data_IF_795692765793
#
_entry.id   IF_795692765793
#
_cell.length_a   1.000
_cell.length_b   1.000
_cell.length_c   1.000
_cell.angle_alpha   90.00
_cell.angle_beta   90.00
_cell.angle_gamma   90.00
#
_symmetry.space_group_name_H-M   'P 1'
#
loop_
_entity.id
_entity.type
_entity.pdbx_description
1 polymer ?
#
# COMPACT_ATOMS: atom_id res chain seq x y z
N UNK A 1 18.05 32.62 -47.07
CA UNK A 1 17.28 31.05 -46.90
C UNK A 1 16.81 30.92 -45.77
N UNK A 2 15.70 31.30 -45.27
CA UNK A 2 15.15 30.91 -44.26
C UNK A 2 14.71 29.69 -43.65
N UNK A 3 15.35 28.72 -43.12
CA UNK A 3 15.07 27.71 -42.22
C UNK A 3 13.80 27.65 -41.04
N UNK A 4 12.68 27.55 -41.29
CA UNK A 4 11.72 28.00 -40.64
C UNK A 4 11.53 26.34 -39.28
N UNK A 5 12.21 26.50 -38.47
CA UNK A 5 12.05 25.49 -37.09
C UNK A 5 10.36 25.37 -37.20
N UNK A 6 9.81 24.13 -37.22
CA UNK A 6 8.53 24.18 -37.07
C UNK A 6 8.79 23.08 -35.39
N UNK A 7 8.43 24.51 -34.64
CA UNK A 7 8.53 23.56 -33.19
C UNK A 7 7.21 22.79 -32.82
N UNK A 8 7.39 21.43 -32.94
CA UNK A 8 5.93 20.25 -32.57
C UNK A 8 5.85 20.54 -31.08
N UNK A 9 4.78 21.66 -30.58
CA UNK A 9 3.98 21.66 -29.59
C UNK A 9 3.30 20.53 -29.45
N UNK A 10 4.05 19.10 -28.64
CA UNK A 10 2.81 18.27 -27.51
C UNK A 10 2.16 18.72 -27.19
N UNK A 11 1.04 18.55 -27.43
CA UNK A 11 0.12 18.84 -26.27
C UNK A 11 0.19 17.92 -24.72
N UNK A 12 0.21 18.66 -23.78
CA UNK A 12 0.68 17.64 -22.43
C UNK A 12 -0.74 17.67 -21.92
N UNK A 13 -1.74 17.32 -22.27
CA UNK A 13 -3.23 16.87 -21.79
C UNK A 13 -4.43 16.47 -22.29
N UNK A 14 -4.33 15.49 -23.05
CA UNK A 14 -5.42 14.38 -23.19
C UNK A 14 -5.18 13.33 -22.88
N UNK A 15 -4.90 12.79 -21.41
CA UNK A 15 -4.87 11.43 -20.63
C UNK A 15 -6.46 10.74 -21.01
N UNK A 16 -5.98 10.31 -22.18
CA UNK A 16 -7.05 9.32 -22.73
C UNK A 16 -7.37 8.35 -21.97
N UNK A 17 -8.24 8.25 -20.70
CA UNK A 17 -9.65 7.77 -20.00
C UNK A 17 -9.94 6.37 -20.73
N UNK A 18 -9.43 5.26 -20.94
CA UNK A 18 -9.79 4.21 -21.11
C UNK A 18 -11.08 4.08 -20.90
N UNK A 19 -12.47 3.54 -21.64
CA UNK A 19 -13.50 3.29 -21.22
C UNK A 19 -13.50 2.41 -20.39
N UNK A 20 -13.02 1.35 -19.65
CA UNK A 20 -12.56 0.80 -18.70
C UNK A 20 -12.40 1.37 -17.63
N UNK A 21 -11.78 2.83 -17.50
CA UNK A 21 -11.41 3.22 -16.33
C UNK A 21 -12.46 4.16 -15.68
N UNK A 22 -13.59 4.25 -16.33
CA UNK A 22 -14.86 4.62 -15.86
C UNK A 22 -15.87 3.58 -14.94
N UNK A 23 -15.60 2.07 -15.51
CA UNK A 23 -16.00 1.12 -14.63
C UNK A 23 -15.36 0.89 -13.72
N UNK A 24 -14.13 0.67 -13.83
CA UNK A 24 -13.46 0.34 -12.67
C UNK A 24 -13.03 1.22 -11.48
N UNK A 25 -13.42 3.16 -11.77
CA UNK A 25 -13.08 3.37 -10.31
C UNK A 25 -13.86 3.53 -9.40
N UNK A 26 -15.10 3.47 -9.87
CA UNK A 26 -16.27 3.10 -8.31
C UNK A 26 -16.13 2.20 -7.42
N UNK A 27 -15.22 0.69 -8.13
CA UNK A 27 -15.19 -0.44 -7.09
C UNK A 27 -13.27 -0.23 -6.44
N UNK A 28 -12.59 1.01 -6.74
CA UNK A 28 -11.54 0.95 -6.10
C UNK A 28 -11.63 1.03 -4.86
N UNK A 29 -11.19 0.12 -3.53
CA UNK A 29 -10.79 0.74 -2.45
C UNK A 29 -9.94 2.47 -1.92
N UNK A 30 -10.31 2.58 -1.11
CA UNK A 30 -9.62 4.09 -0.72
C UNK A 30 -9.18 3.90 0.78
N UNK A 31 -9.85 2.86 1.03
CA UNK A 31 -9.02 2.65 3.20
C UNK A 31 -8.18 1.57 2.88
N UNK A 32 -6.86 1.81 1.93
CA UNK A 32 -5.69 1.18 2.02
C UNK A 32 -4.71 1.78 2.25
N UNK A 33 -3.68 1.28 3.20
CA UNK A 33 -2.50 1.94 2.90
C UNK A 33 -1.50 2.07 2.37
N UNK A 34 -0.88 3.17 2.05
CA UNK A 34 0.79 3.11 1.35
C UNK A 34 1.33 2.43 1.66
N UNK A 35 1.62 1.79 0.78
CA UNK A 35 2.55 0.84 1.06
C UNK A 35 3.91 0.31 0.09
N UNK A 36 4.94 -0.05 -0.16
CA UNK A 36 5.68 -0.70 -1.01
C UNK A 36 6.54 -1.96 -1.02
N UNK A 37 7.24 -2.50 -2.14
CA UNK A 37 7.89 -3.71 -1.81
C UNK A 37 8.80 -3.43 -0.67
N UNK A 38 9.40 -4.06 0.31
CA UNK A 38 10.32 -4.10 1.05
C UNK A 38 9.22 -3.88 2.54
N UNK A 39 8.26 -2.97 2.66
CA UNK A 39 7.50 -3.60 3.43
C UNK A 39 6.77 -4.40 4.00
N UNK A 40 6.82 -4.52 5.60
CA UNK A 40 6.08 -5.70 6.65
C UNK A 40 4.96 -5.42 6.49
N UNK A 41 3.88 -6.44 6.04
CA UNK A 41 2.36 -6.39 6.25
C UNK A 41 1.99 -7.39 7.10
N UNK A 42 0.79 -7.38 7.80
CA UNK A 42 -0.31 -8.13 8.37
C UNK A 42 -1.50 -7.80 7.62
N UNK A 43 -2.24 -9.24 6.36
CA UNK A 43 -2.88 -9.14 5.93
C UNK A 43 -4.07 -10.06 6.36
N UNK A 44 -5.35 -9.20 6.45
CA UNK A 44 -6.83 -10.06 7.11
C UNK A 44 -7.21 -10.38 5.70
N UNK A 45 -7.10 -11.77 5.81
CA UNK A 45 -7.81 -12.67 5.06
C UNK A 45 -9.01 -12.66 5.31
N UNK A 46 -10.48 -12.66 4.46
CA UNK A 46 -11.65 -14.00 5.14
C UNK A 46 -11.76 -14.91 4.15
N UNK A 47 -11.32 -15.94 5.05
CA UNK A 47 -11.65 -17.34 4.58
C UNK A 47 -12.82 -17.93 5.07
N UNK A 48 -13.80 -18.77 3.64
CA UNK A 48 -15.39 -19.48 3.97
C UNK A 48 -14.70 -20.62 4.05
N UNK A 49 -14.98 -21.43 5.22
CA UNK A 49 -15.03 -23.03 5.40
C UNK A 49 -16.18 -23.48 5.94
N UNK A 50 -16.59 -23.93 5.58
CA UNK A 50 -17.93 -25.00 5.63
C UNK A 50 -19.23 -24.50 6.40
N UNK A 51 -19.20 -23.45 5.87
CA UNK A 51 -20.40 -22.07 6.08
C UNK A 51 -20.35 -21.23 7.49
N UNK A 52 -19.22 -21.09 7.48
CA UNK A 52 -18.32 -20.12 8.36
C UNK A 52 -17.53 -19.79 7.66
N UNK A 53 -17.47 -18.04 8.44
CA UNK A 53 -16.37 -17.49 8.07
C UNK A 53 -15.26 -16.83 8.67
N UNK A 54 -14.27 -16.98 8.83
CA UNK A 54 -12.77 -16.60 9.83
C UNK A 54 -12.35 -15.69 9.02
N UNK A 55 -11.57 -15.12 9.97
CA UNK A 55 -10.51 -13.95 9.44
C UNK A 55 -9.12 -15.03 9.65
N UNK A 56 -8.22 -15.01 8.66
CA UNK A 56 -6.94 -15.48 8.82
C UNK A 56 -5.86 -14.27 8.66
N UNK A 57 -4.96 -14.22 10.14
CA UNK A 57 -3.99 -13.18 9.16
C UNK A 57 -2.62 -13.86 8.22
N UNK A 58 -2.16 -13.45 7.42
CA UNK A 58 -1.02 -13.54 6.76
C UNK A 58 0.06 -12.46 6.99
N UNK A 59 1.09 -12.55 7.75
CA UNK A 59 2.18 -11.55 8.09
C UNK A 59 3.41 -11.94 7.48
N UNK A 60 3.83 -11.08 6.52
CA UNK A 60 5.12 -11.36 5.89
C UNK A 60 5.74 -9.86 5.32
N UNK A 61 6.40 -10.21 4.38
CA UNK A 61 7.42 -9.10 3.17
C UNK A 61 6.60 -8.74 2.21
N UNK A 62 6.46 -8.00 1.63
CA UNK A 62 5.79 -7.56 0.24
C UNK A 62 7.08 -7.50 -0.76
N UNK A 63 7.20 -8.64 -1.43
CA UNK A 63 8.32 -8.35 -2.37
C UNK A 63 7.84 -8.19 -4.08
N UNK A 64 6.54 -7.90 -4.21
CA UNK A 64 6.12 -7.39 -5.62
C UNK A 64 5.25 -6.40 -5.15
N UNK A 65 4.35 -5.31 -6.02
CA UNK A 65 3.54 -4.53 -5.96
C UNK A 65 3.31 -4.40 -7.85
N UNK A 66 2.06 -4.64 -8.18
CA UNK A 66 2.13 -4.29 -9.53
C UNK A 66 0.71 -3.81 -9.57
N UNK A 67 1.25 -2.56 -10.05
CA UNK A 67 -0.17 -1.90 -10.26
C UNK A 67 -0.86 -2.13 -11.39
N UNK A 68 -2.25 -1.70 -11.32
CA UNK A 68 -3.20 -2.06 -12.61
C UNK A 68 -4.62 -1.17 -12.73
N UNK A 69 -4.79 -0.49 -11.50
CA UNK A 69 -6.10 -0.10 -10.93
C UNK A 69 -6.79 -0.90 -10.35
N UNK A 70 -7.92 -1.63 -10.51
CA UNK A 70 -8.70 -2.60 -10.15
C UNK A 70 -7.74 -3.80 -10.13
N UNK A 71 -6.75 -4.13 -11.08
CA UNK A 71 -6.08 -5.44 -11.18
C UNK A 71 -5.33 -5.30 -10.57
N UNK A 72 -4.87 -4.40 -9.71
CA UNK A 72 -3.31 -4.11 -9.17
C UNK A 72 -3.67 -5.99 -7.90
N UNK A 73 -2.64 -6.30 -7.62
CA UNK A 73 -1.94 -7.38 -6.90
C UNK A 73 -0.27 -7.21 -6.22
N UNK A 74 -0.41 -7.68 -5.33
CA UNK A 74 0.97 -7.60 -4.54
C UNK A 74 1.00 -9.24 -3.85
N UNK A 75 2.54 -9.42 -3.74
CA UNK A 75 2.78 -10.69 -3.18
C UNK A 75 3.53 -10.55 -2.23
N UNK A 76 3.43 -10.93 -0.77
CA UNK A 76 3.36 -11.28 0.27
C UNK A 76 4.37 -12.53 0.43
N UNK A 77 5.80 -12.53 0.82
CA UNK A 77 6.19 -13.65 1.65
C UNK A 77 6.52 -13.15 3.20
N UNK A 78 6.43 -15.11 3.49
CA UNK A 78 6.58 -15.43 5.14
C UNK A 78 7.47 -16.75 5.06
N UNK A 79 8.31 -16.82 6.29
CA UNK A 79 9.00 -18.06 6.19
C UNK A 79 8.45 -18.84 7.28
N UNK A 80 8.04 -19.88 7.43
CA UNK A 80 7.48 -20.53 8.24
C UNK A 80 7.99 -21.93 8.28
N UNK A 81 8.52 -22.13 9.67
CA UNK A 81 8.67 -23.34 9.86
C UNK A 81 10.22 -23.72 8.79
N UNK A 82 10.81 -22.97 8.45
CA UNK A 82 12.24 -22.66 7.03
C UNK A 82 11.87 -22.75 5.82
N UNK A 83 10.39 -22.95 5.81
CA UNK A 83 9.77 -22.86 4.23
C UNK A 83 9.19 -21.52 4.30
N UNK A 84 9.56 -21.42 3.12
CA UNK A 84 9.36 -19.94 2.17
C UNK A 84 7.60 -20.14 1.28
N UNK A 85 7.22 -19.30 2.10
CA UNK A 85 5.72 -19.58 1.33
C UNK A 85 5.34 -17.77 0.75
N UNK A 86 4.90 -18.43 -0.58
CA UNK A 86 4.33 -16.69 -1.15
C UNK A 86 3.12 -16.89 -1.45
N UNK A 87 1.81 -15.70 -1.14
CA UNK A 87 0.78 -15.59 -1.66
C UNK A 87 0.83 -14.26 -2.48
N UNK A 88 -0.07 -14.51 -3.30
CA UNK A 88 -0.50 -12.95 -4.21
C UNK A 88 -2.10 -12.78 -4.20
N UNK A 89 -2.61 -11.33 -3.60
CA UNK A 89 -3.28 -10.80 -3.04
C UNK A 89 -3.81 -9.95 -4.39
N UNK A 90 -5.11 -9.90 -4.61
CA UNK A 90 -5.72 -8.75 -5.38
C UNK A 90 -5.90 -7.46 -4.60
N UNK A 91 -5.16 -6.38 -4.53
CA UNK A 91 -5.16 -5.11 -3.77
C UNK A 91 -6.94 -5.00 -3.22
N UNK A 92 -7.67 -5.05 -4.42
CA UNK A 92 -9.16 -4.22 -4.47
C UNK A 92 -10.23 -5.29 -3.74
N UNK A 93 -9.48 -6.67 -3.43
CA UNK A 93 -10.41 -7.77 -3.51
C UNK A 93 -11.02 -7.54 -2.29
N UNK A 94 -12.89 -7.81 -1.92
CA UNK A 94 -13.23 -7.68 -0.70
C UNK A 94 -12.91 -9.43 0.08
N UNK A 95 -12.39 -9.95 -0.29
CA UNK A 95 -11.62 -11.39 0.67
C UNK A 95 -10.67 -10.75 1.34
N UNK A 96 -9.73 -9.34 1.14
CA UNK A 96 -9.68 -8.77 2.18
C UNK A 96 -9.98 -8.17 2.82
N UNK A 97 -10.22 -8.08 4.47
CA UNK A 97 -10.68 -7.17 5.35
C UNK A 97 -9.80 -6.21 5.55
N UNK A 98 -8.67 -6.19 6.10
CA UNK A 98 -7.79 -5.44 6.46
C UNK A 98 -6.64 -5.00 5.48
N UNK A 99 -5.54 -4.29 5.68
CA UNK A 99 -4.27 -4.30 5.46
C UNK A 99 -3.59 -3.45 6.69
N UNK A 100 -2.65 -3.76 7.24
CA UNK A 100 -1.84 -3.13 8.14
C UNK A 100 -0.48 -3.11 7.92
N UNK A 101 0.28 -2.11 7.83
CA UNK A 101 1.92 -1.82 7.88
C UNK A 101 2.46 -1.71 9.25
N UNK A 102 2.93 -2.56 9.00
CA UNK A 102 3.66 -3.25 10.24
C UNK A 102 5.08 -2.44 10.47
N UNK A 103 5.91 -2.22 9.39
CA UNK A 103 6.95 -1.79 9.23
C UNK A 103 7.63 -1.26 7.70
N UNK A 104 7.84 -0.19 7.40
CA UNK A 104 8.42 0.07 6.21
C UNK A 104 9.94 -0.70 6.14
N UNK A 105 10.12 -0.66 5.67
CA UNK A 105 11.75 -1.67 4.63
C UNK A 105 12.01 -0.41 3.53
N UNK A 106 13.59 -0.45 3.70
CA UNK A 106 14.69 -0.34 3.26
C UNK A 106 15.01 -0.66 2.55
N UNK A 107 14.22 -0.49 0.57
CA UNK A 107 15.05 -1.32 -0.74
C UNK A 107 15.46 -0.52 -1.91
N UNK A 108 16.07 -1.09 -2.37
CA UNK A 108 17.27 -0.27 -3.66
C UNK A 108 15.98 -0.66 -5.04
N UNK A 109 15.24 -2.03 -5.13
CA UNK A 109 15.09 -2.77 -6.13
C UNK A 109 13.35 -3.06 -5.97
N UNK A 110 12.41 -2.58 -6.73
CA UNK A 110 10.95 -2.97 -6.92
C UNK A 110 10.28 -4.06 -6.36
N UNK A 111 11.59 -5.42 -7.16
CA UNK A 111 10.93 -6.76 -7.13
C UNK A 111 11.92 -7.37 -6.25
N UNK A 112 11.78 -8.17 -5.13
CA UNK A 112 12.65 -8.42 -4.18
C UNK A 112 12.93 -10.15 -4.59
N UNK A 113 13.12 -10.62 -5.50
CA UNK A 113 13.24 -12.15 -5.88
C UNK A 113 14.71 -12.68 -5.46
N UNK A 114 15.44 -12.41 -5.09
CA UNK A 114 16.36 -12.62 -4.38
C UNK A 114 16.16 -12.89 -2.79
N UNK A 115 14.97 -12.41 -1.94
CA UNK A 115 14.93 -12.78 -0.81
C UNK A 115 14.38 -14.24 -1.08
N UNK A 116 14.11 -15.08 -1.80
CA UNK A 116 13.83 -16.44 -2.19
C UNK A 116 15.21 -17.59 -1.42
N UNK A 117 16.22 -17.21 -2.27
CA UNK A 117 17.67 -17.57 -1.35
C UNK A 117 18.25 -17.15 -0.56
N UNK A 118 17.39 -16.22 -0.25
CA UNK A 118 18.39 -15.54 1.41
C UNK A 118 17.47 -15.96 2.55
N UNK A 119 18.21 -16.62 3.69
CA UNK A 119 17.59 -17.17 4.58
C UNK A 119 18.40 -16.66 6.16
N UNK A 120 18.02 -16.14 7.07
CA UNK A 120 18.28 -15.94 8.34
C UNK A 120 18.25 -14.57 8.40
N UNK A 121 20.07 -14.24 8.78
CA UNK A 121 20.19 -12.47 8.91
C UNK A 121 20.51 -11.82 7.73
N UNK A 122 20.18 -12.81 6.33
CA UNK A 122 21.11 -11.91 5.47
C UNK A 122 19.55 -11.67 4.49
N UNK A 123 18.43 -12.36 4.95
CA UNK A 123 16.94 -12.24 4.42
C UNK A 123 16.13 -10.96 5.19
N UNK A 124 17.07 -10.28 6.60
CA UNK A 124 16.96 -9.36 7.04
C UNK A 124 16.85 -8.02 6.15
N UNK A 125 15.57 -7.09 5.78
CA UNK A 125 15.40 -5.87 5.48
C UNK A 125 15.48 -4.99 6.88
N UNK A 126 16.43 -3.46 6.39
CA UNK A 126 16.75 -2.44 7.10
C UNK A 126 15.70 -1.80 7.15
N UNK A 127 14.49 -1.23 7.88
CA UNK A 127 13.96 -0.05 8.91
C UNK A 127 14.05 0.84 7.90
N UNK A 128 13.18 1.63 6.96
CA UNK A 128 13.10 2.87 6.49
C UNK A 128 12.84 3.84 8.18
N UNK A 129 13.71 4.38 8.49
CA UNK A 129 13.32 5.61 9.60
C UNK A 129 13.52 6.37 8.79
N UNK A 130 11.86 7.00 8.93
CA UNK A 130 11.08 8.17 8.43
C UNK A 130 11.78 9.58 9.69
N UNK A 131 12.25 10.51 8.53
CA UNK A 131 12.59 11.90 9.31
C UNK A 131 11.89 12.02 10.70
N UNK A 132 12.19 12.41 11.60
CA UNK A 132 11.66 13.08 13.02
C UNK A 132 10.61 13.69 12.71
N UNK A 133 10.96 14.63 11.94
CA UNK A 133 10.23 16.22 11.41
C UNK A 133 8.53 15.43 10.53
N UNK A 134 8.48 14.24 10.46
CA UNK A 134 6.95 13.83 9.74
C UNK A 134 5.91 13.55 10.58
N UNK A 135 6.65 13.32 11.77
CA UNK A 135 6.11 12.67 12.56
C UNK A 135 4.99 13.69 13.64
N UNK A 136 5.90 14.57 13.84
CA UNK A 136 5.25 15.76 14.76
C UNK A 136 4.29 16.63 13.64
N UNK A 137 4.33 16.43 12.34
CA UNK A 137 3.25 17.20 11.30
C UNK A 137 1.78 16.61 11.50
N UNK A 138 2.04 14.86 11.99
CA UNK A 138 0.55 14.36 11.67
C UNK A 138 0.14 14.60 13.38
N UNK A 139 0.75 14.55 13.88
CA UNK A 139 0.27 14.79 15.63
C UNK A 139 -0.49 16.28 15.92
N UNK A 140 -0.38 17.12 15.01
CA UNK A 140 -0.63 18.65 15.75
C UNK A 140 -1.87 18.63 15.00
N UNK A 141 -2.78 17.63 14.68
CA UNK A 141 -4.35 18.24 14.15
C UNK A 141 -5.27 18.01 14.28
N UNK A 142 -5.18 17.87 16.15
CA UNK A 142 -7.12 17.74 17.00
C UNK A 142 -5.93 18.21 18.06
N UNK A 143 -6.07 19.57 17.99
CA UNK A 143 -6.75 20.31 19.59
C UNK A 143 -8.10 21.36 18.69
N UNK A 144 -9.02 20.42 19.41
CA UNK A 144 -10.27 21.07 19.80
C UNK A 144 -10.65 22.05 20.59
N UNK A 145 -10.83 23.21 20.30
CA UNK A 145 -11.13 24.37 20.92
C UNK A 145 -12.43 23.62 21.74
N UNK A 146 -12.55 23.85 23.00
CA UNK A 146 -13.77 23.76 23.81
C UNK A 146 -13.45 25.06 24.76
N UNK A 147 -14.19 26.20 23.69
CA UNK A 147 -14.35 26.95 24.40
C UNK A 147 -15.54 27.04 25.82
N UNK A 148 -15.76 26.68 26.64
CA UNK A 148 -16.42 26.93 28.11
C UNK A 148 -17.65 27.81 27.97
N UNK A 149 -18.89 27.67 27.76
CA UNK A 149 -19.83 28.50 28.25
C UNK A 149 -19.88 28.45 29.78
N UNK A 150 -19.97 29.60 29.98
CA UNK A 150 -19.82 29.76 31.44
C UNK A 150 -21.63 30.32 31.83
N UNK A 151 -22.31 30.02 32.88
CA UNK A 151 -23.52 29.81 33.31
C UNK A 151 -23.42 31.22 33.88
N UNK A 152 -24.21 32.34 33.74
CA UNK A 152 -24.76 33.17 34.34
C UNK A 152 -25.57 33.54 35.15
N UNK A 153 -25.01 33.75 36.75
CA UNK A 153 -25.92 33.93 38.25
C UNK A 153 -26.70 34.93 38.11
N UNK A 154 -28.17 34.84 37.56
CA UNK A 154 -28.89 35.58 38.92
C UNK A 154 -30.37 35.03 39.45
#
# INVERSE_FOLDING_TARGET
MGGRITLFFRNPGQLRMNKTDLIEKPRLRDDLPDFRPGDTLRVHVRVAEAGRERIQVFQGVVIRRQNGGLRETFTVRKVSFGVGVERTFPLHSPTISKIEVMTHGRVRRAKLYYLRERRGKRARIRERREPRDSVAARAGGSAHDDQGEQPEQA
#
